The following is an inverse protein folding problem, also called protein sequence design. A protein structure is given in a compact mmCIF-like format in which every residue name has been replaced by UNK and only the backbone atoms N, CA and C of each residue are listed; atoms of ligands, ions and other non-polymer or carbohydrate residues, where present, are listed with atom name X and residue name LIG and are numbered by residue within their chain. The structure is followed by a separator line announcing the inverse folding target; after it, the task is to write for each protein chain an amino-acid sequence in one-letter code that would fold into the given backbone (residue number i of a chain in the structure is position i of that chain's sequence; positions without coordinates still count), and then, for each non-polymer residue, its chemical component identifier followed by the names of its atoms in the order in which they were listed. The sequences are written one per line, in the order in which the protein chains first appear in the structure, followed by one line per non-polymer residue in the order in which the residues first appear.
data_IF_646241421822
#
_entry.id   IF_646241421822
#
_cell.length_a   1.000
_cell.length_b   1.000
_cell.length_c   1.000
_cell.angle_alpha   90.00
_cell.angle_beta   90.00
_cell.angle_gamma   90.00
#
_symmetry.space_group_name_H-M   'P 1'
#
loop_
_entity.id
_entity.type
_entity.pdbx_description
1 polymer ?
#
# COMPACT_ATOMS: atom_id res chain seq x y z
N UNK A 1 -26.07 -14.35 2.61
CA UNK A 1 -24.51 -13.76 1.58
C UNK A 1 -23.21 -14.95 2.15
N UNK A 2 -22.48 -15.30 1.19
CA UNK A 2 -21.49 -16.01 1.70
C UNK A 2 -20.51 -15.66 2.31
N UNK A 3 -19.56 -16.54 3.22
CA UNK A 3 -18.97 -16.36 3.92
C UNK A 3 -17.42 -15.84 2.72
N UNK A 4 -16.17 -14.88 3.35
CA UNK A 4 -15.15 -14.94 2.25
C UNK A 4 -13.77 -15.16 3.05
N UNK A 5 -13.11 -14.90 2.80
CA UNK A 5 -11.43 -15.04 3.60
C UNK A 5 -10.61 -14.56 2.52
N UNK A 6 -9.79 -13.95 3.15
CA UNK A 6 -8.34 -13.95 2.20
C UNK A 6 -7.65 -15.45 2.38
N UNK A 7 -7.18 -16.19 1.42
CA UNK A 7 -6.65 -17.00 1.18
C UNK A 7 -5.08 -17.06 1.44
N UNK A 8 -4.61 -15.98 0.73
CA UNK A 8 -3.21 -15.46 0.33
C UNK A 8 -3.19 -14.40 0.39
N UNK A 9 -1.80 -13.44 0.42
CA UNK A 9 -1.75 -12.24 0.23
C UNK A 9 -0.14 -11.91 0.48
N UNK A 10 0.52 -11.68 -0.70
CA UNK A 10 1.83 -11.16 -0.99
C UNK A 10 2.18 -10.27 -1.63
N UNK A 11 3.54 -9.67 -1.00
CA UNK A 11 3.92 -8.81 -1.74
C UNK A 11 5.58 -8.54 -2.44
N UNK A 12 5.34 -7.62 -3.21
CA UNK A 12 6.79 -7.39 -4.03
C UNK A 12 7.43 -6.99 -2.84
N UNK A 13 9.40 -6.66 -3.05
CA UNK A 13 10.39 -5.58 -1.97
C UNK A 13 9.39 -4.83 -2.74
N UNK A 14 9.69 -3.67 -2.04
CA UNK A 14 9.72 -2.23 -2.74
C UNK A 14 10.60 -1.33 -2.98
N UNK A 15 11.00 -1.07 -4.47
CA UNK A 15 11.67 0.16 -5.18
C UNK A 15 11.87 0.99 -4.82
N UNK A 16 12.72 1.94 -4.98
CA UNK A 16 12.85 3.43 -4.67
C UNK A 16 12.62 3.95 -6.20
N UNK A 17 11.83 4.36 -6.39
CA UNK A 17 11.62 5.31 -7.75
C UNK A 17 12.35 6.56 -7.65
N UNK A 18 12.94 6.85 -8.84
CA UNK A 18 13.37 6.43 -9.90
C UNK A 18 14.72 5.54 -10.38
N UNK A 19 15.41 5.55 -9.43
CA UNK A 19 16.76 5.06 -9.36
C UNK A 19 16.85 3.63 -9.25
N UNK A 20 15.87 2.87 -8.21
CA UNK A 20 15.70 1.40 -7.45
C UNK A 20 16.15 0.50 -8.46
N UNK A 21 15.99 -0.24 -7.77
CA UNK A 21 16.03 -1.82 -8.72
C UNK A 21 14.82 -2.09 -9.59
N UNK A 22 14.14 -1.52 -9.05
CA UNK A 22 13.24 -1.87 -10.29
C UNK A 22 12.55 -0.96 -11.41
N UNK A 23 13.51 0.34 -11.31
CA UNK A 23 13.10 1.24 -12.17
C UNK A 23 13.04 0.89 -13.86
N UNK A 24 13.53 -0.22 -14.15
CA UNK A 24 13.31 -0.78 -15.53
C UNK A 24 12.40 -1.57 -15.21
N UNK A 25 11.89 -2.51 -14.54
CA UNK A 25 10.42 -3.51 -14.60
C UNK A 25 9.56 -2.78 -14.83
N UNK A 26 8.67 -3.56 -16.04
CA UNK A 26 7.85 -2.90 -16.10
C UNK A 26 6.47 -3.33 -15.17
N UNK A 27 5.25 -2.26 -14.53
CA UNK A 27 4.34 -2.80 -14.06
C UNK A 27 3.75 -3.63 -13.90
N UNK A 28 3.13 -4.12 -15.26
CA UNK A 28 2.58 -5.40 -15.65
C UNK A 28 3.09 -6.65 -15.70
N UNK A 29 4.03 -6.67 -15.74
CA UNK A 29 5.18 -7.54 -15.15
C UNK A 29 5.20 -7.89 -13.88
N UNK A 30 5.43 -6.71 -13.35
CA UNK A 30 5.23 -6.64 -11.70
C UNK A 30 4.36 -7.08 -11.25
N UNK A 31 3.41 -6.67 -11.73
CA UNK A 31 1.95 -7.45 -10.91
C UNK A 31 1.58 -9.11 -11.38
N UNK A 32 2.15 -9.45 -12.37
CA UNK A 32 2.19 -10.76 -12.68
C UNK A 32 3.07 -11.55 -11.75
N UNK A 33 4.28 -10.91 -11.33
CA UNK A 33 4.81 -11.80 -10.29
C UNK A 33 3.94 -11.79 -8.58
N UNK A 34 3.51 -10.64 -8.39
CA UNK A 34 2.61 -10.77 -7.15
C UNK A 34 1.34 -11.48 -7.74
N UNK A 35 0.63 -11.54 -8.51
CA UNK A 35 -0.11 -12.57 -8.71
C UNK A 35 -0.11 -13.91 -8.48
N UNK A 36 1.13 -14.11 -9.23
CA UNK A 36 1.57 -15.56 -9.27
C UNK A 36 2.13 -16.12 -7.92
N UNK A 37 2.72 -15.37 -7.18
CA UNK A 37 3.35 -15.82 -6.06
C UNK A 37 1.97 -15.24 -4.82
N UNK A 38 1.30 -15.12 -5.03
CA UNK A 38 -0.46 -15.25 -4.60
C UNK A 38 -0.68 -16.90 -4.57
N UNK A 39 -0.52 -17.10 -6.09
CA UNK A 39 -1.33 -18.36 -6.18
C UNK A 39 -0.47 -19.40 -5.96
N UNK A 40 0.89 -19.34 -6.02
CA UNK A 40 1.89 -20.17 -5.37
C UNK A 40 1.98 -20.72 -3.56
N UNK A 41 0.62 -19.40 -2.90
CA UNK A 41 0.21 -20.10 -1.88
C UNK A 41 -0.78 -21.14 -1.40
N UNK A 42 -1.21 -21.37 -2.67
CA UNK A 42 -2.63 -22.29 -2.58
C UNK A 42 -2.57 -22.59 -4.07
N UNK A 43 -1.61 -23.78 -3.96
CA UNK A 43 -1.24 -24.68 -4.60
C UNK A 43 -2.70 -25.77 -5.58
N UNK A 44 -3.20 -25.94 -4.30
CA UNK A 44 -5.16 -26.47 -4.32
C UNK A 44 -5.96 -26.33 -5.44
N UNK A 45 -5.60 -24.70 -5.45
CA UNK A 45 -6.78 -24.06 -6.46
C UNK A 45 -6.29 -24.34 -8.19
N UNK A 46 -7.05 -24.15 -8.75
CA UNK A 46 -6.90 -24.77 -10.26
C UNK A 46 -6.75 -22.98 -10.71
N UNK A 47 -6.16 -22.80 -11.53
CA UNK A 47 -6.43 -20.88 -12.43
C UNK A 47 -7.70 -20.68 -13.00
N UNK A 48 -8.00 -21.93 -13.49
CA UNK A 48 -9.26 -22.03 -14.78
C UNK A 48 -10.72 -21.45 -13.33
N UNK A 49 -10.26 -21.65 -12.18
CA UNK A 49 -11.35 -21.13 -11.04
C UNK A 49 -10.94 -19.83 -10.46
N UNK A 50 -10.67 -18.83 -11.62
CA UNK A 50 -10.16 -17.51 -10.93
C UNK A 50 -10.80 -16.55 -12.20
N UNK A 51 -12.39 -16.34 -11.41
CA UNK A 51 -13.45 -15.58 -12.45
C UNK A 51 -13.22 -14.12 -12.53
N UNK A 52 -12.29 -13.19 -12.06
CA UNK A 52 -11.69 -12.20 -12.14
C UNK A 52 -10.46 -11.70 -11.10
N UNK A 53 -9.90 -10.73 -11.97
CA UNK A 53 -8.76 -10.26 -11.07
C UNK A 53 -9.24 -8.79 -11.23
N UNK A 54 -8.95 -7.87 -9.69
CA UNK A 54 -8.82 -6.39 -9.50
C UNK A 54 -7.53 -6.20 -9.00
N UNK A 55 -7.33 -5.05 -10.01
CA UNK A 55 -6.48 -4.41 -9.42
C UNK A 55 -6.30 -3.31 -8.90
N UNK A 56 -5.95 -2.29 -8.00
CA UNK A 56 -5.46 -1.02 -7.85
C UNK A 56 -4.45 -0.65 -8.36
N UNK A 57 -4.51 0.98 -9.05
CA UNK A 57 -3.52 1.44 -9.68
C UNK A 57 -4.20 3.16 -9.96
N UNK A 58 -3.25 4.00 -9.08
CA UNK A 58 -3.27 5.83 -8.86
C UNK A 58 -2.91 6.09 -9.99
N UNK A 59 -1.75 6.25 -10.95
CA UNK A 59 -1.63 6.70 -11.91
C UNK A 59 -1.68 5.51 -13.16
N UNK A 60 -2.89 5.67 -13.81
CA UNK A 60 -3.22 4.03 -15.03
C UNK A 60 -3.17 4.59 -16.17
N UNK A 61 -1.97 5.16 -16.83
CA UNK A 61 -1.58 5.60 -18.13
C UNK A 61 -0.38 4.66 -18.38
N UNK A 62 0.51 5.19 -19.18
CA UNK A 62 1.23 5.01 -20.35
C UNK A 62 1.64 2.98 -19.94
N UNK A 63 2.35 2.95 -19.00
CA UNK A 63 3.00 1.45 -19.13
C UNK A 63 1.78 0.94 -17.92
N UNK A 64 1.25 1.42 -17.22
CA UNK A 64 0.19 1.19 -16.28
C UNK A 64 -1.67 1.57 -16.79
N UNK A 65 -1.61 1.78 -18.48
CA UNK A 65 -2.85 2.11 -19.23
C UNK A 65 -3.42 0.72 -19.59
N UNK A 66 -4.47 1.16 -20.04
CA UNK A 66 -5.04 -0.17 -20.81
C UNK A 66 -5.41 -1.31 -20.13
N UNK A 67 -6.39 -0.55 -18.48
CA UNK A 67 -6.42 -1.38 -17.96
C UNK A 67 -5.44 -2.62 -17.61
N UNK A 68 -4.36 -2.27 -16.53
CA UNK A 68 -3.00 -3.07 -16.38
C UNK A 68 -3.43 -4.49 -15.68
N UNK A 69 -4.80 -4.29 -15.34
CA UNK A 69 -5.18 -5.38 -14.28
C UNK A 69 -5.10 -6.55 -15.08
N UNK A 70 -6.01 -6.39 -16.77
CA UNK A 70 -6.25 -7.20 -17.65
C UNK A 70 -5.18 -7.74 -18.34
N UNK A 71 -3.87 -6.86 -18.52
CA UNK A 71 -2.26 -7.51 -19.16
C UNK A 71 -1.60 -8.05 -18.05
N UNK A 72 -1.55 -7.65 -16.94
CA UNK A 72 -1.51 -8.65 -16.19
C UNK A 72 -1.61 -9.97 -16.03
N UNK A 73 -3.31 -10.22 -15.97
CA UNK A 73 -3.68 -11.38 -15.80
C UNK A 73 -3.07 -12.41 -16.83
N UNK A 74 -3.00 -11.62 -17.92
CA UNK A 74 -2.33 -12.07 -19.22
C UNK A 74 -0.99 -12.71 -19.24
N UNK A 75 -0.54 -11.64 -18.59
CA UNK A 75 1.64 -11.93 -18.09
C UNK A 75 1.39 -12.69 -16.86
N UNK A 76 0.65 -13.07 -16.11
CA UNK A 76 0.69 -14.50 -15.01
C UNK A 76 0.57 -15.51 -15.39
N UNK A 77 -0.40 -15.66 -17.11
CA UNK A 77 -1.06 -16.75 -17.53
C UNK A 77 -2.07 -17.57 -16.87
N UNK A 78 -2.73 -15.96 -16.13
CA UNK A 78 -4.23 -17.04 -16.28
C UNK A 78 -5.01 -16.67 -17.37
N UNK A 79 -6.40 -17.80 -17.49
CA UNK A 79 -6.99 -18.05 -18.86
C UNK A 79 -7.78 -16.83 -19.44
N UNK A 80 -8.20 -16.87 -20.52
CA UNK A 80 -9.10 -15.77 -21.51
C UNK A 80 -10.21 -15.69 -20.75
N UNK A 81 -11.15 -16.46 -19.84
CA UNK A 81 -11.97 -16.83 -19.02
C UNK A 81 -11.78 -15.76 -18.34
N UNK A 82 -10.89 -15.95 -17.60
CA UNK A 82 -11.07 -14.75 -16.48
C UNK A 82 -10.74 -13.21 -16.77
N UNK A 83 -11.55 -12.48 -16.24
CA UNK A 83 -12.26 -11.65 -16.62
C UNK A 83 -11.06 -10.53 -15.66
N UNK A 84 -10.73 -9.12 -15.93
CA UNK A 84 -10.30 -8.29 -15.02
C UNK A 84 -10.24 -6.91 -15.15
N UNK A 85 -10.23 -5.96 -13.96
CA UNK A 85 -10.28 -4.54 -14.13
C UNK A 85 -9.66 -3.85 -13.61
N UNK A 86 -9.05 -2.30 -13.77
CA UNK A 86 -8.13 -1.42 -12.85
C UNK A 86 -9.11 -0.54 -12.07
N UNK A 87 -8.91 0.03 -10.75
CA UNK A 87 -9.33 0.85 -9.84
C UNK A 87 -8.71 1.43 -9.49
N UNK A 88 -9.20 2.75 -9.30
CA UNK A 88 -8.64 4.41 -9.02
C UNK A 88 -9.42 4.65 -7.44
N UNK A 89 -8.62 4.82 -6.52
CA UNK A 89 -8.94 5.52 -5.06
C UNK A 89 -7.82 5.79 -4.32
N UNK A 90 -6.72 6.18 -5.61
CA UNK A 90 -5.05 6.51 -5.27
C UNK A 90 -4.57 5.65 -4.34
N UNK A 91 -4.05 6.32 -3.06
CA UNK A 91 -3.38 5.45 -2.13
C UNK A 91 -4.21 4.11 -1.55
N UNK A 92 -5.46 4.22 -1.54
CA UNK A 92 -6.14 3.08 -1.02
C UNK A 92 -6.32 2.05 -2.36
N UNK A 93 -6.25 2.50 -3.51
CA UNK A 93 -6.73 1.09 -4.83
C UNK A 93 -6.34 0.07 -4.42
N UNK A 94 -5.46 -0.55 -3.10
CA UNK A 94 -5.03 -2.19 -3.36
C UNK A 94 -5.96 -2.52 -2.24
N UNK A 95 -6.36 -2.14 -0.83
CA UNK A 95 -7.39 -2.19 -0.19
C UNK A 95 -8.53 -2.21 -0.93
N UNK A 96 -9.14 -1.14 -1.64
CA UNK A 96 -10.38 -1.17 -2.11
C UNK A 96 -11.06 -2.19 -3.32
N UNK A 97 -9.45 -2.99 -4.19
CA UNK A 97 -9.86 -3.81 -5.09
C UNK A 97 -10.24 -5.26 -3.94
N UNK A 98 -9.21 -5.32 -2.67
CA UNK A 98 -9.83 -6.53 -1.81
C UNK A 98 -11.01 -6.30 -1.41
N UNK A 99 -11.54 -4.96 -0.91
CA UNK A 99 -12.75 -4.77 -0.41
C UNK A 99 -13.75 -5.80 -1.48
N UNK A 100 -13.78 -5.25 -2.70
CA UNK A 100 -14.75 -5.28 -3.74
C UNK A 100 -14.50 -6.77 -4.02
N UNK A 101 -13.65 -7.23 -4.37
CA UNK A 101 -13.75 -8.80 -4.25
C UNK A 101 -14.53 -8.90 -3.41
N UNK A 102 -14.21 -8.74 -1.71
CA UNK A 102 -15.30 -9.59 -0.83
C UNK A 102 -16.80 -9.53 -1.24
N UNK A 103 -16.83 -8.47 -1.35
CA UNK A 103 -18.64 -7.62 -1.76
C UNK A 103 -18.80 -8.74 -2.81
N UNK A 104 -18.17 -8.59 -3.88
CA UNK A 104 -19.13 -9.30 -5.08
C UNK A 104 -18.60 -10.98 -4.72
N UNK A 105 -17.81 -11.94 -4.13
CA UNK A 105 -17.96 -12.70 -3.63
C UNK A 105 -18.92 -12.85 -2.65
N UNK A 106 -19.41 -11.85 -1.39
CA UNK A 106 -20.25 -12.45 -0.78
C UNK A 106 -21.99 -12.03 -1.42
N UNK A 107 -21.70 -11.26 -2.38
CA UNK A 107 -23.02 -11.38 -3.18
C UNK A 107 -23.17 -12.45 -3.74
N UNK A 108 -21.92 -13.32 -4.07
CA UNK A 108 -22.40 -14.27 -4.99
C UNK A 108 -22.63 -14.17 -6.70
N UNK A 109 -21.79 -13.31 -6.38
CA UNK A 109 -21.06 -12.89 -7.64
C UNK A 109 -19.84 -13.67 -8.48
N UNK A 110 -19.02 -14.34 -7.75
CA UNK A 110 -18.11 -15.12 -7.97
C UNK A 110 -17.59 -16.20 -6.53
N UNK A 111 -16.79 -17.07 -7.09
CA UNK A 111 -16.02 -17.87 -5.73
C UNK A 111 -14.52 -17.81 -5.71
N UNK A 112 -13.97 -17.11 -6.68
CA UNK A 112 -12.83 -17.00 -6.44
C UNK A 112 -11.91 -15.58 -6.88
N UNK A 113 -11.38 -14.55 -6.56
CA UNK A 113 -10.85 -13.37 -7.06
C UNK A 113 -9.34 -12.79 -6.72
N UNK A 114 -8.74 -12.58 -7.43
CA UNK A 114 -7.36 -11.95 -7.34
C UNK A 114 -7.86 -10.26 -7.23
N UNK A 115 -7.29 -10.36 -5.91
CA UNK A 115 -7.23 -8.59 -5.84
C UNK A 115 -5.96 -7.95 -5.13
N UNK A 116 -5.59 -6.56 -5.45
CA UNK A 116 -4.59 -6.33 -5.16
C UNK A 116 -3.89 -4.71 -6.10
N UNK A 117 -3.01 -4.88 -6.13
CA UNK A 117 -2.12 -3.18 -6.82
C UNK A 117 -0.84 -3.00 -6.76
N UNK A 118 -0.73 -2.46 -7.80
CA UNK A 118 0.37 -1.95 -8.42
C UNK A 118 0.84 -0.81 -9.16
N UNK A 119 1.78 -0.20 -8.92
CA UNK A 119 2.40 1.44 -8.76
C UNK A 119 3.71 1.00 -9.54
N UNK A 120 4.06 1.72 -10.14
CA UNK A 120 5.57 2.28 -10.76
C UNK A 120 5.62 3.64 -10.82
N UNK A 121 6.57 4.81 -9.82
CA UNK A 121 6.69 5.85 -9.80
C UNK A 121 7.60 5.95 -10.90
N UNK A 122 8.66 5.13 -11.04
CA UNK A 122 9.52 5.24 -12.37
C UNK A 122 9.61 5.17 -13.42
N UNK A 123 7.74 4.75 -14.09
CA UNK A 123 7.72 4.83 -14.91
C UNK A 123 6.46 6.21 -15.03
N UNK A 124 5.46 6.25 -14.14
CA UNK A 124 4.92 6.88 -14.14
C UNK A 124 4.64 7.95 -13.04
N UNK A 125 4.95 9.10 -13.28
CA UNK A 125 5.35 10.11 -11.92
C UNK A 125 3.89 10.44 -11.19
N UNK A 126 3.91 11.06 -10.37
CA UNK A 126 2.81 11.57 -9.05
C UNK A 126 2.01 12.44 -10.27
N UNK A 127 0.58 12.37 -10.68
CA UNK A 127 -0.06 13.29 -11.39
C UNK A 127 -0.31 12.87 -12.35
N UNK A 128 0.68 11.21 -13.28
CA UNK A 128 0.72 11.07 -14.25
C UNK A 128 2.05 11.89 -15.46
N UNK A 129 1.70 11.39 -16.31
CA UNK A 129 2.43 11.94 -17.77
C UNK A 129 1.97 13.72 -18.34
N UNK A 130 0.90 12.96 -18.65
CA UNK A 130 -0.33 14.35 -19.18
C UNK A 130 -1.27 14.75 -17.90
N UNK A 131 -0.79 15.55 -17.42
CA UNK A 131 -1.85 16.36 -15.86
C UNK A 131 -2.97 16.90 -17.02
N UNK A 132 -4.03 17.39 -16.62
CA UNK A 132 -5.27 18.31 -17.63
C UNK A 132 -6.19 18.38 -16.25
N UNK A 133 -5.85 19.68 -15.55
CA UNK A 133 -6.76 19.97 -14.42
C UNK A 133 -8.17 20.68 -14.77
N UNK A 134 -9.11 20.16 -14.49
CA UNK A 134 -10.49 20.96 -14.67
C UNK A 134 -10.51 22.23 -14.60
N UNK A 135 -10.65 23.25 -15.62
CA UNK A 135 -10.38 24.81 -15.11
C UNK A 135 -11.54 25.44 -14.38
N UNK A 136 -12.55 24.86 -14.35
CA UNK A 136 -13.57 25.28 -13.61
C UNK A 136 -12.86 25.49 -11.83
N UNK A 137 -12.86 24.43 -11.62
CA UNK A 137 -12.05 23.41 -9.94
C UNK A 137 -10.61 24.40 -10.01
N UNK A 138 -9.93 24.94 -10.74
CA UNK A 138 -8.88 25.91 -10.81
C UNK A 138 -9.01 27.10 -10.53
N UNK A 139 -10.25 27.87 -10.54
CA UNK A 139 -10.93 28.99 -10.54
C UNK A 139 -11.44 28.72 -9.51
N UNK A 140 -12.75 28.04 -9.48
CA UNK A 140 -13.47 27.99 -7.90
C UNK A 140 -12.90 27.26 -7.04
N UNK A 141 -12.13 26.17 -6.86
CA UNK A 141 -11.54 25.41 -6.11
C UNK A 141 -10.52 24.90 -5.76
N UNK A 142 -9.49 25.87 -6.08
CA UNK A 142 -7.83 25.78 -6.34
C UNK A 142 -7.27 24.33 -5.42
N UNK A 143 -7.56 24.56 -3.94
CA UNK A 143 -7.39 23.67 -3.09
C UNK A 143 -7.76 21.99 -3.61
N UNK A 144 -8.52 21.60 -4.34
CA UNK A 144 -8.85 20.47 -5.33
C UNK A 144 -7.56 19.85 -5.92
N UNK A 145 -6.63 20.55 -6.16
CA UNK A 145 -5.75 20.05 -6.18
C UNK A 145 -4.33 20.92 -6.12
N UNK A 146 -4.00 20.98 -4.63
CA UNK A 146 -3.33 21.23 -3.93
C UNK A 146 -2.24 20.05 -3.88
N UNK A 147 -0.96 20.07 -4.23
CA UNK A 147 0.14 18.86 -3.92
C UNK A 147 0.24 18.44 -2.36
N UNK A 148 0.08 16.84 -2.41
CA UNK A 148 0.22 16.44 -0.82
C UNK A 148 1.28 16.86 -0.18
N UNK A 149 2.54 17.12 -0.41
CA UNK A 149 3.41 17.94 0.53
C UNK A 149 2.88 19.22 0.87
N UNK A 150 2.06 19.97 -0.15
CA UNK A 150 1.58 21.01 0.72
C UNK A 150 0.41 20.93 1.91
N UNK A 151 -0.63 20.25 1.49
CA UNK A 151 -1.54 19.58 2.33
C UNK A 151 -0.84 19.22 3.79
N UNK A 152 0.49 18.06 3.78
CA UNK A 152 0.87 17.86 4.88
C UNK A 152 1.49 19.14 5.81
N UNK A 153 1.81 20.09 5.18
CA UNK A 153 2.37 21.44 5.51
C UNK A 153 0.61 22.01 6.34
N UNK A 154 0.06 21.85 5.94
CA UNK A 154 -1.52 22.49 6.43
C UNK A 154 -1.38 21.83 7.85
N UNK A 155 -1.45 20.00 7.84
CA UNK A 155 -1.98 19.18 8.45
C UNK A 155 -1.00 19.48 9.61
N UNK A 156 0.46 19.77 9.29
CA UNK A 156 0.89 19.61 10.46
C UNK A 156 1.02 21.30 11.32
N UNK A 157 1.01 22.31 10.47
CA UNK A 157 0.47 23.54 10.80
C UNK A 157 -0.71 22.94 12.03
N UNK A 158 -1.90 23.17 11.40
CA UNK A 158 -3.43 22.87 12.04
C UNK A 158 -3.50 22.36 12.68
N UNK A 159 -2.72 21.21 13.37
CA UNK A 159 -2.28 20.10 14.66
C UNK A 159 -1.35 20.32 15.29
N UNK A 160 -0.55 21.32 15.11
CA UNK A 160 0.35 21.76 16.02
C UNK A 160 1.66 20.57 16.18
N UNK A 161 1.92 19.94 14.95
CA UNK A 161 3.41 18.74 14.95
C UNK A 161 4.12 19.95 14.34
N UNK A 162 5.00 19.44 14.99
CA UNK A 162 6.47 19.96 15.15
C UNK A 162 7.49 19.72 14.16
N UNK A 163 8.60 20.12 13.66
CA UNK A 163 9.32 19.42 12.54
C UNK A 163 9.96 18.04 13.75
N UNK A 164 10.63 18.68 14.87
CA UNK A 164 11.20 17.12 15.62
C UNK A 164 10.88 16.40 15.95
N UNK A 165 9.45 16.74 15.81
CA UNK A 165 8.04 15.28 16.15
C UNK A 165 8.02 14.18 14.62
N UNK A 166 8.00 15.56 13.86
CA UNK A 166 8.24 14.20 12.54
C UNK A 166 9.27 13.57 12.35
N UNK A 167 10.85 14.30 12.75
CA UNK A 167 12.05 14.20 12.53
C UNK A 167 11.87 12.61 13.45
N UNK A 168 11.44 12.64 14.60
CA UNK A 168 11.90 11.44 15.79
C UNK A 168 10.30 10.50 15.42
N UNK A 169 9.43 10.52 14.05
CA UNK A 169 8.44 9.35 13.95
C UNK A 169 9.20 8.80 12.54
N UNK A 170 10.13 9.92 12.22
CA UNK A 170 10.67 9.70 10.73
C UNK A 170 11.51 8.19 11.05
N UNK A 171 12.46 8.54 12.25
CA UNK A 171 13.80 7.59 12.55
C UNK A 171 13.60 6.51 13.24
N UNK A 172 12.29 6.39 14.16
CA UNK A 172 11.42 5.26 14.55
C UNK A 172 10.91 4.59 13.46
N UNK A 173 10.13 4.91 12.19
CA UNK A 173 9.89 4.12 11.28
C UNK A 173 11.42 3.19 10.62
N UNK A 174 12.08 3.94 10.29
CA UNK A 174 13.42 3.13 10.03
C UNK A 174 14.13 2.68 10.45
N UNK A 175 13.94 2.82 11.92
CA UNK A 175 14.59 1.50 13.16
C UNK A 175 13.71 0.26 12.79
N UNK A 176 12.32 0.32 13.18
CA UNK A 176 11.58 -0.38 12.97
C UNK A 176 11.62 -1.27 11.62
N UNK A 177 11.51 -0.73 10.54
CA UNK A 177 12.02 -1.02 9.36
C UNK A 177 13.04 -2.50 9.13
N UNK A 178 14.17 -1.87 9.60
CA UNK A 178 15.37 -2.35 9.87
C UNK A 178 15.58 -3.56 10.45
N UNK A 179 15.22 -3.15 11.84
CA UNK A 179 15.21 -4.37 12.80
C UNK A 179 14.12 -5.46 12.13
N UNK A 180 12.74 -5.38 11.94
CA UNK A 180 11.93 -6.41 11.18
C UNK A 180 12.75 -7.01 9.87
N UNK A 181 13.21 -6.26 8.63
CA UNK A 181 13.83 -6.75 7.70
C UNK A 181 15.42 -7.80 8.49
N UNK A 182 15.94 -7.40 9.62
CA UNK A 182 17.03 -8.13 10.30
C UNK A 182 16.26 -9.51 10.80
N UNK A 183 15.34 -9.47 11.40
CA UNK A 183 14.35 -10.84 11.57
C UNK A 183 13.89 -11.21 11.12
N UNK A 184 13.68 -10.92 9.09
CA UNK A 184 13.24 -11.96 8.25
C UNK A 184 11.95 -11.61 8.54
N UNK A 185 11.25 -10.45 9.14
CA UNK A 185 9.49 -10.59 9.33
C UNK A 185 8.97 -10.44 8.01
N UNK A 186 9.45 -9.93 6.99
CA UNK A 186 8.86 -9.66 5.29
C UNK A 186 9.10 -10.89 4.56
N UNK A 187 9.91 -12.25 4.90
CA UNK A 187 10.41 -13.00 3.66
C UNK A 187 9.23 -13.84 3.64
N UNK A 188 8.06 -14.12 4.08
CA UNK A 188 7.00 -15.23 4.21
C UNK A 188 5.96 -14.47 3.17
N UNK A 189 6.33 -12.52 3.24
CA UNK A 189 5.45 -12.15 1.88
C UNK A 189 5.74 -11.20 1.19
N UNK A 190 7.02 -11.42 0.67
CA UNK A 190 7.90 -10.70 -0.28
C UNK A 190 7.88 -12.00 -1.87
N UNK A 191 7.34 -11.56 -2.47
CA UNK A 191 7.86 -12.39 -3.82
C UNK A 191 8.58 -12.00 -4.05
N UNK A 192 9.60 -12.85 -4.09
CA UNK A 192 11.34 -12.47 -5.09
C UNK A 192 11.09 -12.12 -6.54
N UNK A 193 11.80 -11.09 -6.84
CA UNK A 193 11.58 -10.77 -8.43
C UNK A 193 12.90 -10.67 -9.37
N UNK A 194 13.15 -11.34 -10.38
CA UNK A 194 14.07 -11.12 -11.03
C UNK A 194 14.45 -10.22 -11.64
N UNK A 195 15.59 -9.07 -11.55
CA UNK A 195 15.78 -7.79 -11.95
C UNK A 195 16.94 -7.83 -12.69
N UNK A 196 17.12 -6.94 -14.20
CA UNK A 196 18.56 -6.71 -14.73
C UNK A 196 18.46 -5.49 -14.68
N UNK A 197 19.61 -5.05 -14.11
CA UNK A 197 20.43 -3.77 -13.57
C UNK A 197 21.54 -3.53 -14.32
N UNK A 198 21.88 -2.61 -14.71
CA UNK A 198 23.36 -1.88 -15.29
C UNK A 198 24.52 -2.27 -13.87
N UNK A 199 25.65 -2.70 -14.04
CA UNK A 199 26.55 -3.16 -12.91
C UNK A 199 28.00 -2.21 -13.54
N UNK A 200 28.37 -2.62 -12.64
CA UNK A 200 29.93 -1.89 -13.37
C UNK A 200 30.85 -3.12 -12.46
N UNK A 201 31.58 -4.09 -14.22
CA UNK A 201 32.64 -4.94 -13.49
C UNK A 201 33.90 -4.23 -12.71
N UNK A 202 34.68 -5.06 -12.33
CA UNK A 202 35.79 -5.17 -12.21
C UNK A 202 37.02 -4.13 -12.92
N UNK A 203 36.46 -3.99 -14.24
CA UNK A 203 37.48 -3.67 -15.14
C UNK A 203 36.78 -1.83 -15.67
N UNK A 204 35.69 -1.41 -14.79
CA UNK A 204 34.75 -0.34 -15.04
C UNK A 204 33.90 -0.26 -16.13
N UNK A 205 33.78 -1.78 -16.94
CA UNK A 205 33.21 -1.80 -17.79
C UNK A 205 31.26 -1.84 -17.58
N UNK A 206 30.23 -1.32 -18.00
CA UNK A 206 28.93 -1.22 -17.47
C UNK A 206 28.41 -2.70 -18.51
N UNK A 207 27.70 -3.71 -17.54
CA UNK A 207 27.19 -4.64 -18.20
C UNK A 207 25.68 -4.80 -17.05
N UNK A 208 25.31 -5.25 -18.27
CA UNK A 208 23.63 -6.59 -17.57
C UNK A 208 23.96 -7.29 -16.14
N UNK A 209 23.17 -7.09 -14.93
CA UNK A 209 23.92 -7.90 -13.98
C UNK A 209 22.59 -8.19 -13.37
N UNK A 210 21.94 -9.59 -13.97
CA UNK A 210 20.64 -9.85 -13.21
C UNK A 210 20.77 -10.55 -11.57
N UNK A 211 19.75 -10.43 -10.64
CA UNK A 211 19.91 -10.49 -9.55
C UNK A 211 18.46 -10.63 -9.14
N UNK A 212 18.39 -11.25 -7.70
CA UNK A 212 16.71 -11.52 -7.30
C UNK A 212 16.52 -10.22 -6.53
N UNK A 213 15.73 -9.47 -6.84
CA UNK A 213 15.05 -8.33 -5.49
C UNK A 213 14.05 -8.82 -4.77
N UNK A 214 13.94 -8.67 -3.19
CA UNK A 214 13.69 -9.54 -2.29
C UNK A 214 13.70 -8.94 -0.92
N UNK A 215 14.26 -7.52 -1.11
CA UNK A 215 14.74 -7.14 0.15
C UNK A 215 14.29 -5.33 0.09
N UNK A 216 13.30 -4.87 0.73
CA UNK A 216 12.93 -3.13 0.34
C UNK A 216 14.01 -2.51 0.68
N UNK A 217 14.59 -1.19 -0.58
CA UNK A 217 15.63 -0.83 -0.99
C UNK A 217 15.27 0.37 0.40
N UNK A 218 13.92 0.66 0.55
CA UNK A 218 13.68 2.08 1.44
C UNK A 218 14.30 2.73 2.84
N UNK A 219 14.83 1.16 3.79
CA UNK A 219 15.22 1.50 4.85
C UNK A 219 16.49 1.63 4.87
N UNK A 220 16.75 2.64 5.83
CA UNK A 220 18.34 3.38 5.97
C UNK A 220 18.84 3.17 7.58
N UNK A 221 19.91 1.95 8.08
CA UNK A 221 20.24 2.11 9.24
C UNK A 221 21.26 3.11 9.82
N UNK A 222 21.65 3.76 8.58
CA UNK A 222 22.92 5.00 8.83
C UNK A 222 21.98 6.32 9.12
N UNK A 223 20.29 6.76 9.60
CA UNK A 223 19.60 7.35 10.08
C UNK A 223 20.07 7.86 11.04
N UNK A 224 19.77 9.39 11.55
CA UNK A 224 19.74 9.84 12.92
C UNK A 224 19.23 11.10 12.67
N UNK A 225 18.82 11.98 13.82
CA UNK A 225 18.32 13.00 14.01
C UNK A 225 18.88 14.08 13.80
N UNK A 226 20.08 14.27 13.93
CA UNK A 226 21.19 14.80 13.39
C UNK A 226 20.84 15.25 12.04
N UNK A 227 21.33 13.84 11.04
CA UNK A 227 21.16 13.81 9.88
C UNK A 227 19.37 13.97 8.94
N UNK A 228 18.39 14.24 9.89
CA UNK A 228 17.58 14.76 9.47
C UNK A 228 16.92 16.11 9.57
N UNK A 229 17.53 16.58 10.87
CA UNK A 229 17.23 17.78 10.98
C UNK A 229 18.14 18.90 10.31
N UNK A 230 19.43 18.11 9.45
CA UNK A 230 19.85 19.14 8.46
C UNK A 230 18.89 19.18 6.98
N UNK A 231 18.08 18.39 6.86
CA UNK A 231 17.37 18.46 5.36
C UNK A 231 16.41 19.54 5.36
N UNK A 232 16.29 19.90 4.41
CA UNK A 232 15.72 21.29 4.31
C UNK A 232 14.58 20.99 4.00
N UNK A 233 13.45 21.73 4.04
CA UNK A 233 11.75 21.75 3.69
C UNK A 233 11.78 21.32 1.98
N UNK A 234 11.13 20.58 1.80
CA UNK A 234 10.86 20.30 -0.18
C UNK A 234 9.51 21.06 -0.43
N UNK A 235 8.71 21.27 0.17
CA UNK A 235 7.43 21.98 -0.20
C UNK A 235 6.97 23.00 -0.49
N UNK A 236 7.39 23.91 0.78
CA UNK A 236 7.28 25.60 1.21
C UNK A 236 8.78 26.04 1.79
N UNK A 237 8.99 26.94 0.86
CA UNK A 237 10.66 27.90 1.72
C UNK A 237 10.45 27.61 2.86
N UNK A 238 9.49 27.97 3.78
CA UNK A 238 9.30 28.14 5.00
C UNK A 238 8.70 26.71 5.73
N UNK A 239 8.54 25.91 4.94
CA UNK A 239 8.33 24.58 5.99
C UNK A 239 8.94 23.63 6.72
N UNK A 240 8.17 22.83 7.00
CA UNK A 240 8.74 21.39 7.92
C UNK A 240 8.45 20.17 7.41
N UNK A 241 8.21 20.21 6.29
CA UNK A 241 8.18 18.20 5.58
C UNK A 241 9.23 18.92 4.44
N UNK A 242 10.33 17.66 5.17
CA UNK A 242 11.29 17.11 4.61
C UNK A 242 11.02 15.68 3.34
N UNK A 243 12.24 15.30 2.92
CA UNK A 243 12.64 14.30 2.30
C UNK A 243 12.38 13.11 3.57
N UNK A 244 13.04 13.83 4.14
CA UNK A 244 13.32 12.55 5.53
C UNK A 244 12.10 11.97 5.99
N UNK A 245 10.90 12.95 6.34
CA UNK A 245 9.71 12.85 7.23
C UNK A 245 8.44 12.61 6.19
N UNK A 246 8.94 12.40 5.12
CA UNK A 246 8.19 12.18 3.78
C UNK A 246 8.09 10.66 3.18
N UNK A 247 7.40 10.21 2.65
CA UNK A 247 7.57 8.91 2.15
C UNK A 247 8.07 8.58 1.16
N UNK A 248 8.81 7.63 0.89
CA UNK A 248 9.67 8.06 -0.69
C UNK A 248 8.52 7.50 -1.41
N UNK A 249 9.03 8.08 -3.28
CA UNK A 249 7.98 7.87 -4.49
C UNK A 249 9.11 6.26 -4.68
N UNK A 250 7.95 5.15 -5.07
CA UNK A 250 7.98 3.40 -4.72
C UNK A 250 7.63 2.60 -5.86
N UNK A 251 8.28 2.00 -6.42
CA UNK A 251 7.58 0.87 -7.61
C UNK A 251 6.75 -0.46 -6.62
N UNK A 252 6.56 -1.15 -6.71
CA UNK A 252 5.89 -2.21 -5.92
C UNK A 252 4.52 -3.04 -6.27
N UNK A 253 4.35 -3.97 -6.29
CA UNK A 253 2.94 -4.89 -6.48
C UNK A 253 2.54 -5.70 -4.95
N UNK A 254 1.42 -6.19 -5.11
CA UNK A 254 0.82 -6.86 -4.15
C UNK A 254 -0.63 -7.52 -4.71
N UNK A 255 -0.95 -8.77 -4.03
CA UNK A 255 -2.03 -9.34 -4.43
C UNK A 255 -2.44 -10.31 -3.32
N UNK A 256 -3.50 -10.52 -3.61
CA UNK A 256 -4.32 -11.45 -2.61
C UNK A 256 -5.14 -12.31 -3.46
N UNK A 257 -5.32 -13.88 -2.92
CA UNK A 257 -6.61 -14.40 -3.36
C UNK A 257 -7.77 -14.38 -2.41
N UNK A 258 -8.72 -14.51 -2.37
CA UNK A 258 -10.15 -13.92 -1.85
C UNK A 258 -10.83 -15.12 -2.53
N UNK A 259 -11.30 -15.82 -1.84
CA UNK A 259 -12.24 -16.88 -2.24
C UNK A 259 -13.16 -17.08 -1.03
N UNK A 260 -14.85 -17.50 -1.68
CA UNK A 260 -15.87 -17.73 -0.68
C UNK A 260 -15.17 -19.07 0.39
N UNK A 261 -15.77 -19.40 1.50
CA UNK A 261 -15.18 -19.84 2.62
C UNK A 261 -15.21 -21.37 2.32
N UNK A 262 -17.16 -21.66 1.68
CA UNK A 262 -17.19 -22.85 1.23
C UNK A 262 -16.23 -23.41 0.08
N UNK A 263 -15.96 -22.73 -0.71
CA UNK A 263 -14.89 -23.06 -2.04
C UNK A 263 -13.33 -23.07 -1.08
N UNK A 264 -12.93 -22.40 -0.28
CA UNK A 264 -11.80 -22.66 0.29
C UNK A 264 -11.61 -24.31 1.04
N UNK A 265 -12.49 -24.58 1.64
CA UNK A 265 -12.97 -25.56 2.74
C UNK A 265 -13.16 -26.90 2.04
N UNK A 266 -13.37 -26.91 0.41
CA UNK A 266 -14.08 -27.56 -0.60
C UNK A 266 -12.29 -28.14 -0.72
N UNK A 267 -11.58 -27.51 -1.36
CA UNK A 267 -9.99 -27.21 -1.73
C UNK A 267 -9.10 -27.77 -0.43
N UNK A 268 -9.43 -27.49 0.83
CA UNK A 268 -8.66 -27.24 2.11
C UNK A 268 -7.26 -26.45 2.23
N UNK A 269 -8.26 -25.49 1.72
CA UNK A 269 -7.19 -24.03 1.81
C UNK A 269 -7.79 -23.53 3.24
N UNK A 270 -6.81 -22.84 3.72
CA UNK A 270 -6.93 -22.63 5.23
C UNK A 270 -7.09 -20.79 4.99
N UNK A 271 -7.79 -20.46 5.82
CA UNK A 271 -7.79 -18.78 6.09
C UNK A 271 -6.79 -18.20 6.27
N UNK A 272 -6.05 -17.25 5.68
CA UNK A 272 -5.13 -16.18 6.56
C UNK A 272 -5.73 -15.34 7.09
N UNK A 273 -7.01 -14.94 6.81
CA UNK A 273 -7.79 -13.71 7.66
C UNK A 273 -9.03 -13.65 6.69
N UNK A 274 -9.85 -12.29 7.12
CA UNK A 274 -10.88 -12.11 6.65
C UNK A 274 -10.97 -10.44 6.69
N UNK A 275 -11.63 -10.09 5.95
CA UNK A 275 -11.62 -8.13 6.04
C UNK A 275 -13.49 -8.00 6.52
N UNK A 276 -13.66 -7.62 7.76
CA UNK A 276 -14.72 -7.67 8.01
C UNK A 276 -15.66 -6.27 7.87
N UNK A 277 -14.82 -5.45 7.79
CA UNK A 277 -15.11 -4.25 7.45
C UNK A 277 -14.61 -3.20 6.61
N UNK A 278 -14.85 -2.50 5.40
CA UNK A 278 -14.30 -1.63 5.06
C UNK A 278 -15.31 -0.18 4.83
N UNK A 279 -14.41 0.54 4.92
CA UNK A 279 -15.19 1.90 4.95
C UNK A 279 -14.35 3.23 4.03
N UNK A 280 -15.36 4.49 3.39
CA UNK A 280 -14.34 5.38 3.43
C UNK A 280 -15.12 6.64 3.20
N UNK A 281 -14.37 7.99 3.92
CA UNK A 281 -14.78 8.95 3.74
C UNK A 281 -14.21 10.23 3.39
N UNK A 282 -14.91 11.32 2.83
CA UNK A 282 -14.59 12.22 2.31
C UNK A 282 -13.83 13.50 3.17
N UNK A 283 -12.87 14.06 3.00
CA UNK A 283 -12.89 15.26 3.92
C UNK A 283 -11.81 16.76 3.05
N UNK A 284 -11.79 17.55 3.47
CA UNK A 284 -10.87 18.64 2.89
C UNK A 284 -10.13 18.55 1.93
N UNK A 285 -9.78 18.52 0.64
CA UNK A 285 -8.78 18.41 -0.36
C UNK A 285 -7.55 18.99 0.24
N UNK A 286 -7.37 20.05 0.95
CA UNK A 286 -6.35 20.88 1.49
C UNK A 286 -5.57 20.01 2.73
N UNK A 287 -6.35 19.22 3.22
CA UNK A 287 -6.00 18.45 4.53
C UNK A 287 -5.89 17.36 4.32
N UNK A 288 -6.13 16.68 3.22
CA UNK A 288 -6.16 14.90 2.79
C UNK A 288 -5.47 14.19 3.60
N UNK A 289 -4.17 14.89 4.30
CA UNK A 289 -3.76 13.90 5.75
C UNK A 289 -4.61 13.25 6.15
N UNK A 290 -5.71 14.14 6.64
CA UNK A 290 -6.80 13.86 7.82
C UNK A 290 -7.58 12.69 7.49
N UNK A 291 -8.04 12.34 6.61
CA UNK A 291 -9.15 11.56 5.61
C UNK A 291 -9.55 9.90 6.97
N UNK A 292 -8.44 9.41 7.45
CA UNK A 292 -8.55 8.67 8.00
C UNK A 292 -8.66 8.77 9.65
N UNK A 293 -9.54 10.09 9.79
CA UNK A 293 -10.10 10.39 11.00
C UNK A 293 -11.23 10.11 10.97
N UNK A 294 -11.36 10.47 9.50
CA UNK A 294 -13.50 10.15 9.45
C UNK A 294 -13.64 8.80 8.86
N UNK A 295 -12.10 8.27 7.90
CA UNK A 295 -13.30 6.69 7.68
C UNK A 295 -12.68 5.55 9.18
N UNK A 296 -12.04 5.89 10.08
CA UNK A 296 -12.05 5.21 11.07
C UNK A 296 -12.96 4.45 11.74
N UNK A 297 -13.88 5.47 11.84
CA UNK A 297 -14.76 5.37 13.16
C UNK A 297 -16.04 5.03 12.10
N UNK A 298 -15.88 4.70 11.06
CA UNK A 298 -17.17 4.19 10.17
C UNK A 298 -16.26 2.57 9.84
N UNK A 299 -15.48 2.60 9.74
CA UNK A 299 -15.12 1.01 9.59
C UNK A 299 -15.28 0.52 10.70
N UNK A 300 -15.20 0.53 12.16
CA UNK A 300 -15.68 0.25 13.36
C UNK A 300 -16.79 0.21 13.54
N UNK A 301 -17.88 1.36 13.31
CA UNK A 301 -19.15 1.30 13.77
C UNK A 301 -19.85 -0.04 12.52
N UNK A 302 -18.91 -0.37 11.56
CA UNK A 302 -19.36 -1.25 10.37
C UNK A 302 -19.12 -2.44 11.01
N UNK A 303 -17.69 -2.78 11.73
CA UNK A 303 -17.87 -3.85 12.11
C UNK A 303 -18.15 -3.91 13.71
N UNK A 304 -18.78 -3.61 14.20
CA UNK A 304 -18.96 -3.51 15.48
C UNK A 304 -18.07 -3.41 16.88
N UNK A 305 -17.03 -2.81 16.32
CA UNK A 305 -15.59 -2.54 17.65
C UNK A 305 -15.16 -1.54 17.84
N UNK A 306 -15.08 -1.26 18.79
CA UNK A 306 -14.33 -0.02 19.36
C UNK A 306 -12.95 -0.12 19.21
N UNK A 307 -12.20 0.96 19.10
CA UNK A 307 -10.91 1.15 18.94
C UNK A 307 -9.61 0.44 19.58
N UNK A 308 -10.30 0.69 20.80
CA UNK A 308 -9.27 -0.34 22.01
C UNK A 308 -8.85 -1.87 21.73
N UNK A 309 -9.86 -2.56 20.71
CA UNK A 309 -10.22 -3.78 20.05
C UNK A 309 -9.41 -4.19 19.18
N UNK A 310 -8.89 -2.90 18.77
CA UNK A 310 -7.90 -3.47 17.29
C UNK A 310 -6.42 -3.32 17.83
N UNK A 311 -5.68 -4.60 18.01
CA UNK A 311 -4.39 -4.62 18.80
C UNK A 311 -3.01 -4.00 17.32
N UNK A 312 -3.41 -4.47 16.08
CA UNK A 312 -2.58 -3.68 15.44
C UNK A 312 -3.19 -2.86 14.07
N UNK A 313 -2.52 -2.10 14.07
CA UNK A 313 -2.53 -0.81 12.80
C UNK A 313 -1.88 -0.08 11.97
N UNK A 314 -2.08 -0.62 10.60
CA UNK A 314 -0.90 -0.28 9.38
C UNK A 314 -1.78 0.83 9.13
N UNK A 315 -0.95 1.96 9.71
CA UNK A 315 -1.47 3.24 8.82
C UNK A 315 -0.13 3.84 8.07
N UNK A 316 -0.74 4.09 6.69
CA UNK A 316 -0.16 4.53 5.89
C UNK A 316 0.58 5.74 6.43
N UNK A 317 2.13 5.41 6.25
CA UNK A 317 3.07 7.29 6.33
C UNK A 317 3.24 7.77 5.61
N UNK A 318 1.84 8.34 4.75
CA UNK A 318 2.60 9.32 3.23
C UNK A 318 3.53 10.36 3.80
N UNK A 319 3.31 10.96 5.15
CA UNK A 319 4.00 12.26 5.80
C UNK A 319 3.78 11.82 7.42
N UNK A 320 4.52 12.15 8.19
CA UNK A 320 4.54 12.48 9.36
C UNK A 320 4.20 13.01 9.84
N UNK A 321 4.19 14.09 9.32
CA UNK A 321 2.80 15.11 9.75
C UNK A 321 1.67 14.24 9.74
N UNK A 322 0.58 13.91 8.34
CA UNK A 322 -0.38 13.06 8.74
C UNK A 322 -0.56 12.37 9.66
N UNK A 323 0.21 11.22 9.67
CA UNK A 323 0.58 9.94 10.76
C UNK A 323 0.30 10.40 12.15
N UNK A 324 1.35 11.46 12.33
CA UNK A 324 1.41 12.03 13.81
C UNK A 324 -0.48 12.81 14.55
N UNK A 325 -0.78 13.90 13.34
CA UNK A 325 -2.18 14.35 13.49
C UNK A 325 -3.37 13.03 13.67
N UNK A 326 -3.38 12.10 12.69
CA UNK A 326 -4.44 11.06 12.73
C UNK A 326 -4.04 10.12 14.16
N UNK A 327 -2.93 10.13 14.80
CA UNK A 327 -2.36 9.08 15.82
C UNK A 327 -3.31 10.26 16.88
N UNK A 328 -3.05 11.34 17.20
CA UNK A 328 -3.55 12.00 18.25
C UNK A 328 -4.77 12.59 18.25
N UNK A 329 -5.44 12.44 17.01
CA UNK A 329 -7.24 12.86 16.82
C UNK A 329 -7.59 11.54 17.35
N UNK A 330 -7.55 10.57 16.99
CA UNK A 330 -8.12 9.57 16.86
C UNK A 330 -7.80 8.78 19.02
N UNK A 331 -6.62 9.37 19.21
CA UNK A 331 -6.58 9.04 20.26
C UNK A 331 -5.49 7.74 20.23
N UNK A 332 -4.74 6.47 19.16
CA UNK A 332 -4.32 5.97 18.61
C UNK A 332 -3.47 5.90 20.02
N UNK A 333 -2.72 4.51 20.72
CA UNK A 333 -1.96 4.31 20.88
C UNK A 333 -1.01 4.11 20.21
N UNK A 334 0.15 4.64 20.04
CA UNK A 334 1.37 4.64 18.98
C UNK A 334 2.32 3.14 18.69
N UNK A 335 2.31 2.61 20.05
CA UNK A 335 2.93 1.44 20.24
C UNK A 335 2.41 0.01 19.24
N UNK A 336 1.09 0.18 19.17
CA UNK A 336 0.09 -0.38 17.57
C UNK A 336 0.39 -0.23 16.31
N UNK A 337 0.89 1.05 16.22
CA UNK A 337 0.89 1.46 14.86
C UNK A 337 2.28 1.29 14.26
N UNK A 338 2.16 0.37 13.19
CA UNK A 338 3.47 0.32 12.08
C UNK A 338 4.85 -0.35 13.14
N UNK A 339 4.32 -1.38 13.70
CA UNK A 339 5.07 -2.44 14.80
C UNK A 339 6.53 -2.72 13.80
N UNK A 340 6.67 -2.67 12.40
CA UNK A 340 7.83 -3.47 11.86
C UNK A 340 7.85 -2.13 10.54
N UNK A 341 7.62 -0.94 10.94
CA UNK A 341 8.36 0.10 10.15
C UNK A 341 7.08 0.56 9.27
N UNK A 342 6.86 1.74 8.64
CA UNK A 342 5.81 2.22 7.87
C UNK A 342 6.35 3.05 6.48
N UNK A 343 5.36 3.68 5.59
CA UNK A 343 6.05 4.21 4.21
C UNK A 343 7.16 4.56 4.36
N UNK A 344 7.30 5.69 4.85
CA UNK A 344 8.64 6.94 5.31
C UNK A 344 9.96 5.77 5.10
N UNK A 345 9.73 4.78 5.64
CA UNK A 345 11.09 3.95 5.98
C UNK A 345 11.10 2.96 4.42
N UNK A 346 9.75 1.87 4.73
CA UNK A 346 9.59 1.06 3.66
C UNK A 346 8.77 1.27 2.07
N UNK A 347 8.32 2.47 2.16
CA UNK A 347 7.95 3.10 0.74
C UNK A 347 6.41 3.03 0.28
N UNK A 348 5.69 3.71 -0.17
CA UNK A 348 4.17 3.79 -0.90
C UNK A 348 3.98 3.92 -2.34
N UNK A 349 4.44 2.43 -2.96
CA UNK A 349 3.85 2.79 -4.20
C UNK A 349 2.50 2.76 -4.19
N UNK A 350 1.44 3.32 -4.52
CA UNK A 350 0.26 3.91 -4.40
C UNK A 350 -1.12 3.29 -4.59
N UNK A 351 -1.04 2.71 -5.89
CA UNK A 351 -2.22 1.51 -6.04
C UNK A 351 -1.73 0.12 -5.39
N UNK A 352 -0.50 -0.31 -4.92
CA UNK A 352 0.30 -1.44 -4.12
C UNK A 352 -0.60 -1.13 -3.12
N UNK A 353 -0.12 -0.21 -2.27
CA UNK A 353 0.03 0.36 -0.47
C UNK A 353 -1.03 -0.26 0.24
N UNK A 354 -2.53 -0.06 0.05
CA UNK A 354 -3.59 -1.01 0.33
C UNK A 354 -3.22 -2.41 0.83
N UNK A 355 -3.08 -3.22 -0.57
CA UNK A 355 -2.74 -4.61 -0.55
C UNK A 355 -1.21 -5.18 0.44
N UNK A 356 -0.48 -4.14 -0.28
CA UNK A 356 0.99 -4.17 0.83
C UNK A 356 0.43 -4.53 2.30
N UNK A 357 0.04 -3.26 2.52
CA UNK A 357 -0.22 -3.53 4.36
C UNK A 357 -1.63 -4.60 4.71
N UNK A 358 -2.11 -4.89 3.53
CA UNK A 358 -2.85 -6.41 4.13
C UNK A 358 -1.92 -7.21 4.37
N UNK A 359 -0.97 -7.76 3.23
CA UNK A 359 -0.31 -8.69 3.38
C UNK A 359 0.71 -8.59 4.87
N UNK A 360 1.03 -7.51 5.05
CA UNK A 360 1.94 -6.79 6.32
C UNK A 360 0.99 -7.20 7.17
N UNK A 361 0.37 -6.79 7.86
CA UNK A 361 -0.84 -7.02 8.53
C UNK A 361 -1.08 -8.10 9.37
N UNK A 362 -1.75 -9.21 8.25
CA UNK A 362 -2.24 -10.59 8.24
C UNK A 362 -0.82 -11.36 8.92
N UNK A 363 0.16 -11.25 8.77
CA UNK A 363 1.34 -12.10 8.97
C UNK A 363 1.57 -11.59 10.42
N UNK A 364 1.63 -10.39 10.61
CA UNK A 364 1.97 -9.96 12.04
C UNK A 364 0.98 -10.35 13.11
N UNK A 365 -0.06 -10.07 12.86
CA UNK A 365 -1.15 -10.41 14.17
C UNK A 365 -1.05 -11.70 14.46
N UNK A 366 -0.98 -12.53 13.52
CA UNK A 366 -1.24 -14.21 14.48
C UNK A 366 0.24 -14.12 15.32
N UNK A 367 1.78 -13.70 14.95
CA UNK A 367 2.80 -13.41 15.45
C UNK A 367 2.51 -12.84 16.98
N UNK A 368 1.57 -11.96 17.20
CA UNK A 368 1.54 -11.21 18.18
C UNK A 368 0.10 -11.73 18.97
N UNK A 369 -0.39 -12.54 18.77
CA UNK A 369 -2.14 -13.05 19.15
C UNK A 369 -2.41 -12.09 18.80
N UNK A 370 -2.69 -11.38 18.06
CA UNK A 370 -4.02 -10.63 17.94
C UNK A 370 -4.91 -10.66 16.90
N UNK A 371 -6.58 -10.48 17.45
CA UNK A 371 -7.44 -10.82 16.52
C UNK A 371 -7.95 -9.73 15.84
N UNK A 372 -8.25 -8.92 15.89
CA UNK A 372 -8.55 -7.67 15.14
C UNK A 372 -6.92 -6.30 14.88
N UNK A 373 -7.13 -6.39 13.35
CA UNK A 373 -6.23 -5.52 13.13
C UNK A 373 -6.88 -4.68 11.87
N UNK A 374 -6.24 -3.43 11.91
CA UNK A 374 -6.79 -2.03 10.52
C UNK A 374 -5.81 -1.99 10.07
N UNK A 375 -5.73 -1.48 8.50
CA UNK A 375 -5.22 -1.10 7.87
C UNK A 375 -5.66 0.24 7.46
N UNK A 376 -5.60 1.53 7.33
CA UNK A 376 -5.54 2.57 6.95
C UNK A 376 -4.94 4.11 6.92
N UNK A 377 -5.64 4.78 5.84
CA UNK A 377 -4.54 5.39 4.94
C UNK A 377 -5.37 7.22 4.52
N UNK A 378 -4.80 7.95 4.28
CA UNK A 378 -5.19 9.41 3.42
C UNK A 378 -5.37 9.11 2.19
N UNK A 379 -5.94 9.25 1.19
CA UNK A 379 -6.37 9.19 0.07
C UNK A 379 -5.90 10.72 -0.52
N UNK A 380 -5.55 10.91 -1.96
CA UNK A 380 -5.76 11.76 -2.22
C UNK A 380 -7.01 12.22 -2.96
N UNK A 381 -6.73 14.04 -3.06
CA UNK A 381 -7.99 13.99 -3.49
C UNK A 381 -9.01 14.51 -2.47
N UNK A 382 -9.00 14.87 -1.09
CA UNK A 382 -9.79 14.72 0.30
C UNK A 382 -10.30 13.67 0.81
N UNK A 383 -9.61 12.27 1.03
CA UNK A 383 -10.52 11.02 1.23
C UNK A 383 -9.74 10.42 2.17
N UNK A 384 -10.46 9.63 2.75
CA UNK A 384 -9.65 8.30 3.74
C UNK A 384 -10.23 7.00 3.92
N UNK A 385 -9.41 5.88 3.61
CA UNK A 385 -10.30 4.59 3.84
C UNK A 385 -9.54 3.67 5.26
N UNK A 386 -10.61 2.87 5.75
CA UNK A 386 -10.32 2.03 6.54
C UNK A 386 -10.22 0.08 6.60
N UNK A 387 -9.92 -0.17 6.37
CA UNK A 387 -10.19 -1.91 6.66
C UNK A 387 -10.03 -2.45 8.10
N UNK A 388 -10.80 -2.95 8.17
CA UNK A 388 -10.69 -3.79 9.46
C UNK A 388 -10.59 -5.73 8.93
N UNK A 389 -9.42 -6.11 9.62
CA UNK A 389 -9.33 -7.51 9.38
C UNK A 389 -9.59 -8.43 10.71
N UNK A 390 -9.59 -9.36 10.64
CA UNK A 390 -9.92 -10.33 11.50
C UNK A 390 -9.10 -12.01 11.27
N UNK A 391 -8.26 -12.36 12.28
CA UNK A 391 -7.80 -13.83 11.98
C UNK A 391 -7.84 -14.46 13.40
N UNK A 392 -7.89 -15.75 13.17
CA UNK A 392 -8.40 -16.81 13.98
C UNK A 392 -9.26 -17.52 13.88
#
# INVERSE_FOLDING_TARGET
MKDVIIAAAVRTAVGKAPRGALRTMRPDDLAAFAINGALERVTQLDRSEIEDVILGCAMPEAEQGLNVARVASFRAGLPVECSAMTINRFCSSGLQSIAMAVDRIRGGGADVIVAGGVESMSFVPMGGNKPSLNPWLVESYPGSYLSMGLTAERVAKHYGITREQMDQFALESHRKAVAAIAAGRFEDEIVPVPVTNPAMDAKGKVKAAESLFQVDEGPRADTSLEALAKLKPVFHANGMVTAGNSSQMSDGAAAAVVMSAERAAQLGIPAMGRLIAFATAGCDPEEMGIGPVFAVPKALKMAGLALDQIGLIELNEAFAAQALAVIQVLGIDPGKVNVNGGAIALGHPLGCTGAKLTASLLREMPRRGVKYGMVTMCVGGGMGAAGILEVG
#
